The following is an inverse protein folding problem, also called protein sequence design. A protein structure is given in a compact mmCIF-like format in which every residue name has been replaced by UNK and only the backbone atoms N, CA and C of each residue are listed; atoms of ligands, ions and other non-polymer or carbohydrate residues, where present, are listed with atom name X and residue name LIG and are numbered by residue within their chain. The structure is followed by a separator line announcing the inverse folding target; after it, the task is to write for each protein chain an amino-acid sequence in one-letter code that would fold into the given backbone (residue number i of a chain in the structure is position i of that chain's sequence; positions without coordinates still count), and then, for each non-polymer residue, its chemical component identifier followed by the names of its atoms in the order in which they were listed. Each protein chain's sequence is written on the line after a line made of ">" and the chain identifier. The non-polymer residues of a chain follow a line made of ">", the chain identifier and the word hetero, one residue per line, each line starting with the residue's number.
data_IF_053840492816
#
_entry.id   IF_053840492816
#
_cell.length_a   1.000
_cell.length_b   1.000
_cell.length_c   1.000
_cell.angle_alpha   90.00
_cell.angle_beta   90.00
_cell.angle_gamma   90.00
#
_symmetry.space_group_name_H-M   'P 1'
#
loop_
_entity.id
_entity.type
_entity.pdbx_description
1 polymer ?
#
# COMPACT_ATOMS: atom_id res chain seq x y z
N UNK A 1 23.64 -1.64 97.12
CA UNK A 1 24.25 -0.64 95.89
C UNK A 1 25.26 -1.09 95.32
N UNK A 2 25.33 -2.57 94.70
CA UNK A 2 26.71 -2.86 93.46
C UNK A 2 25.51 -3.29 92.60
N UNK A 3 24.48 -3.39 91.95
CA UNK A 3 23.85 -3.98 90.95
C UNK A 3 23.49 -2.63 90.01
N UNK A 4 23.87 -1.25 90.42
CA UNK A 4 23.69 0.20 89.77
C UNK A 4 24.57 0.30 88.58
N UNK A 5 26.05 0.02 88.95
CA UNK A 5 27.44 -0.01 88.13
C UNK A 5 27.29 -0.63 87.40
N UNK A 6 27.12 -2.05 87.66
CA UNK A 6 27.14 -3.19 86.05
C UNK A 6 26.15 -2.45 84.65
N UNK A 7 24.77 -2.09 85.38
CA UNK A 7 23.79 -1.63 84.28
C UNK A 7 24.12 -0.31 83.75
N UNK A 8 24.33 1.08 84.49
CA UNK A 8 25.17 1.89 83.82
C UNK A 8 26.30 1.82 83.09
N UNK A 9 27.05 1.28 83.32
CA UNK A 9 28.38 0.44 82.65
C UNK A 9 28.14 -0.23 80.96
N UNK A 10 26.74 -0.83 80.90
CA UNK A 10 26.50 -1.77 80.01
C UNK A 10 25.53 -0.88 78.59
N UNK A 11 24.58 0.12 79.39
CA UNK A 11 24.03 1.32 78.86
C UNK A 11 25.47 2.21 78.35
N UNK A 12 26.01 2.78 79.01
CA UNK A 12 27.20 3.63 78.72
C UNK A 12 28.16 2.60 77.09
N UNK A 13 28.12 1.38 77.48
CA UNK A 13 29.20 0.80 76.02
C UNK A 13 28.13 0.60 75.30
N UNK A 14 26.99 0.21 75.33
CA UNK A 14 25.81 0.18 74.29
C UNK A 14 25.64 1.29 73.40
N UNK A 15 25.62 2.43 74.09
CA UNK A 15 25.31 3.83 73.47
C UNK A 15 26.81 3.76 72.86
N UNK A 16 27.52 3.89 73.06
CA UNK A 16 29.11 3.48 72.41
C UNK A 16 29.33 2.97 71.19
N UNK A 17 28.79 1.29 71.36
CA UNK A 17 28.75 0.54 70.38
C UNK A 17 27.67 1.61 69.22
N UNK A 18 26.30 1.69 69.66
CA UNK A 18 25.73 2.32 68.97
C UNK A 18 25.86 3.69 67.94
N UNK A 19 26.91 4.71 68.34
CA UNK A 19 27.48 5.51 68.25
C UNK A 19 28.83 5.17 67.01
N UNK A 20 29.43 4.38 67.93
CA UNK A 20 30.50 3.85 66.85
C UNK A 20 29.59 3.53 64.96
N UNK A 21 28.51 2.29 65.54
CA UNK A 21 27.80 1.46 64.10
C UNK A 21 27.19 2.80 63.36
N UNK A 22 27.16 3.91 63.89
CA UNK A 22 26.51 5.04 63.47
C UNK A 22 27.32 5.93 62.43
N UNK A 23 28.65 6.10 62.77
CA UNK A 23 29.40 6.53 62.36
C UNK A 23 30.07 6.06 61.07
N UNK A 24 30.09 4.44 61.48
CA UNK A 24 30.24 3.50 60.30
C UNK A 24 29.29 3.69 59.37
N UNK A 25 28.24 3.46 59.40
CA UNK A 25 27.07 3.45 58.44
C UNK A 25 27.30 4.92 57.41
N UNK A 26 27.65 6.62 58.19
CA UNK A 26 27.94 7.22 57.76
C UNK A 26 28.95 7.47 56.47
N UNK A 27 30.07 6.81 56.92
CA UNK A 27 31.22 6.43 56.54
C UNK A 27 31.01 6.23 55.58
N UNK A 28 30.13 4.70 55.52
CA UNK A 28 29.88 3.88 54.05
C UNK A 28 29.24 4.41 53.02
N UNK A 29 28.09 5.01 53.53
CA UNK A 29 27.68 6.18 52.79
C UNK A 29 27.97 7.20 52.04
N UNK A 30 29.34 7.96 52.74
CA UNK A 30 30.23 9.07 52.03
C UNK A 30 31.21 8.04 51.44
N UNK A 31 31.67 7.01 51.70
CA UNK A 31 32.31 6.37 50.55
C UNK A 31 31.35 5.80 49.48
N UNK A 32 30.24 5.51 49.45
CA UNK A 32 29.32 5.41 47.81
C UNK A 32 29.13 6.63 47.28
N UNK A 33 28.40 7.98 47.71
CA UNK A 33 28.81 8.77 47.26
C UNK A 33 29.59 9.22 46.60
N UNK A 34 30.89 9.41 47.35
CA UNK A 34 32.26 9.18 46.55
C UNK A 34 32.57 8.57 45.36
N UNK A 35 32.29 7.52 45.50
CA UNK A 35 32.47 6.58 44.51
C UNK A 35 31.41 7.09 43.13
N UNK A 36 29.83 7.14 43.52
CA UNK A 36 28.74 8.07 42.72
C UNK A 36 29.75 9.14 42.08
N UNK A 37 30.66 9.81 42.94
CA UNK A 37 31.41 11.28 42.36
C UNK A 37 32.49 11.38 41.09
N UNK A 38 33.22 10.00 41.63
CA UNK A 38 34.34 9.69 40.72
C UNK A 38 33.90 9.30 39.22
N UNK A 39 32.69 8.19 39.42
CA UNK A 39 32.31 7.92 38.21
C UNK A 39 31.44 8.58 37.18
N UNK A 40 30.78 9.36 37.78
CA UNK A 40 30.03 10.89 37.15
C UNK A 40 31.39 11.35 36.19
N UNK A 41 32.44 11.98 37.27
CA UNK A 41 33.17 13.03 37.19
C UNK A 41 34.47 11.87 35.63
N UNK A 42 34.18 10.67 35.73
CA UNK A 42 34.82 9.58 34.32
C UNK A 42 33.90 9.95 33.42
N UNK A 43 32.64 9.66 33.37
CA UNK A 43 31.80 10.08 32.75
C UNK A 43 31.50 10.93 32.02
N UNK A 44 31.86 12.41 32.91
CA UNK A 44 31.91 13.88 31.92
C UNK A 44 33.29 13.86 31.09
N UNK A 45 34.04 13.28 31.78
CA UNK A 45 35.78 13.35 31.29
C UNK A 45 36.00 12.73 29.92
N UNK A 46 34.99 11.62 29.67
CA UNK A 46 34.76 10.31 29.03
C UNK A 46 33.82 11.11 28.08
N UNK A 47 32.81 11.76 28.16
CA UNK A 47 32.04 12.90 27.29
C UNK A 47 32.40 13.63 26.90
N UNK A 48 33.92 14.34 27.72
CA UNK A 48 34.28 15.69 27.17
C UNK A 48 35.34 15.25 25.76
N UNK A 49 35.97 14.17 26.20
CA UNK A 49 37.42 13.46 24.96
C UNK A 49 36.31 13.27 23.92
N UNK A 50 35.16 12.71 23.83
CA UNK A 50 34.25 12.09 22.91
C UNK A 50 34.27 14.04 22.12
N UNK A 51 33.11 14.73 22.79
CA UNK A 51 33.52 15.47 22.34
C UNK A 51 33.98 17.07 21.67
N UNK A 52 35.61 16.75 22.25
CA UNK A 52 37.19 17.00 21.74
C UNK A 52 37.07 16.55 20.74
N UNK A 53 37.36 15.01 20.82
CA UNK A 53 38.08 14.23 19.64
C UNK A 53 36.74 14.37 18.25
N UNK A 54 35.35 15.02 18.61
CA UNK A 54 34.30 15.37 17.58
C UNK A 54 34.36 16.59 17.30
N UNK A 55 34.86 17.26 18.14
CA UNK A 55 35.45 18.63 17.60
C UNK A 55 36.40 18.76 16.78
N UNK A 56 37.81 18.16 16.88
CA UNK A 56 38.94 18.05 16.12
C UNK A 56 38.65 16.96 14.64
N UNK A 57 37.71 16.40 14.94
CA UNK A 57 37.72 15.52 13.32
C UNK A 57 36.54 16.34 12.53
N UNK A 58 35.39 17.60 13.57
CA UNK A 58 34.82 18.79 12.49
C UNK A 58 35.77 20.08 12.28
N UNK A 59 36.96 19.80 13.20
CA UNK A 59 37.93 21.01 12.52
C UNK A 59 38.75 20.83 11.51
N UNK A 60 39.36 19.11 11.39
CA UNK A 60 40.28 18.54 10.38
C UNK A 60 39.61 18.91 9.04
N UNK A 61 38.07 18.88 9.17
CA UNK A 61 36.94 18.92 8.19
C UNK A 61 37.03 20.07 7.56
N UNK A 62 37.77 21.18 8.23
CA UNK A 62 37.25 22.89 8.30
C UNK A 62 38.08 23.30 8.31
N UNK A 63 39.53 22.75 8.07
CA UNK A 63 40.58 23.41 7.84
C UNK A 63 41.09 23.70 6.11
N UNK A 64 39.73 23.78 5.53
CA UNK A 64 38.82 24.32 4.19
C UNK A 64 38.66 25.05 4.29
N UNK A 65 38.07 25.96 5.63
CA UNK A 65 37.48 27.23 6.16
C UNK A 65 38.00 27.81 7.17
N UNK A 66 39.32 28.30 7.58
CA UNK A 66 40.16 29.35 8.61
C UNK A 66 38.96 30.30 8.59
N UNK A 67 38.40 30.14 9.46
CA UNK A 67 37.35 31.67 9.64
C UNK A 67 38.70 32.41 10.55
N UNK A 68 38.82 33.36 10.24
CA UNK A 68 39.76 34.59 10.93
C UNK A 68 39.78 34.45 12.24
N UNK A 69 40.85 34.13 13.09
CA UNK A 69 41.08 34.49 14.51
C UNK A 69 39.69 35.81 15.44
N UNK A 70 39.93 36.68 14.56
CA UNK A 70 39.43 38.18 14.33
C UNK A 70 37.90 38.09 14.51
N UNK A 71 37.14 37.44 13.20
CA UNK A 71 36.15 37.21 13.53
C UNK A 71 35.96 35.99 14.89
N UNK A 72 35.81 35.45 15.29
CA UNK A 72 35.98 34.37 16.96
C UNK A 72 35.95 35.88 17.76
N UNK A 73 37.30 36.43 18.26
CA UNK A 73 37.09 37.27 18.62
C UNK A 73 36.49 38.40 18.79
N UNK A 74 35.98 38.97 17.57
CA UNK A 74 34.25 39.92 17.52
C UNK A 74 33.30 39.23 18.38
N UNK A 75 32.96 38.18 17.48
CA UNK A 75 31.56 37.24 18.81
C UNK A 75 32.09 37.13 19.72
N UNK A 76 33.29 36.98 20.29
CA UNK A 76 33.46 36.76 22.09
C UNK A 76 33.24 38.35 22.39
N UNK A 77 33.31 39.18 22.04
CA UNK A 77 33.57 41.05 22.63
C UNK A 77 32.04 40.75 22.45
N UNK A 78 31.21 40.50 21.54
CA UNK A 78 29.96 40.69 20.90
C UNK A 78 28.83 39.76 22.09
N UNK A 79 28.93 38.48 22.45
CA UNK A 79 28.51 37.90 23.47
C UNK A 79 28.78 38.67 25.10
N UNK A 80 30.12 38.81 25.02
CA UNK A 80 29.94 39.70 26.17
C UNK A 80 29.56 40.56 26.65
N UNK A 81 29.17 41.72 25.44
CA UNK A 81 28.59 42.81 25.88
C UNK A 81 27.61 42.36 26.29
N UNK A 82 26.86 41.82 25.07
CA UNK A 82 25.28 40.93 25.34
C UNK A 82 25.26 40.67 26.92
N UNK A 83 26.21 40.14 27.37
CA UNK A 83 26.03 39.40 29.34
C UNK A 83 26.39 40.58 30.11
N UNK A 84 26.90 41.45 29.30
CA UNK A 84 26.92 42.52 30.76
C UNK A 84 25.45 43.51 30.47
N UNK A 85 24.97 43.44 29.38
CA UNK A 85 23.63 44.56 29.32
C UNK A 85 22.78 43.88 30.03
N UNK A 86 22.90 42.19 29.73
CA UNK A 86 22.05 41.50 30.52
C UNK A 86 21.74 41.63 31.68
N UNK A 87 23.13 41.73 32.45
CA UNK A 87 23.56 41.90 33.42
C UNK A 87 22.70 43.16 34.40
N UNK A 88 22.94 44.38 33.57
CA UNK A 88 22.51 45.66 33.67
C UNK A 88 21.26 45.87 33.72
N UNK A 89 20.71 45.01 32.83
CA UNK A 89 19.27 44.92 32.87
C UNK A 89 18.22 44.05 33.75
N UNK A 90 19.09 42.82 34.15
CA UNK A 90 18.53 42.14 35.63
C UNK A 90 19.03 42.97 36.97
N UNK A 91 20.11 44.02 37.21
CA UNK A 91 20.22 44.73 38.13
C UNK A 91 19.33 45.66 38.29
N UNK A 92 19.12 46.78 36.93
CA UNK A 92 17.53 47.37 36.95
C UNK A 92 16.42 47.11 37.58
N UNK A 93 16.33 45.76 36.86
CA UNK A 93 14.83 44.88 36.90
C UNK A 93 14.63 44.51 38.69
N UNK A 94 15.74 44.34 38.98
CA UNK A 94 15.86 44.11 40.68
C UNK A 94 15.18 45.32 41.46
N UNK A 95 16.48 46.17 41.44
CA UNK A 95 15.87 48.13 41.80
C UNK A 95 14.91 48.05 42.12
N UNK A 96 14.39 48.15 40.35
CA UNK A 96 12.74 48.09 40.35
C UNK A 96 11.63 47.62 41.18
N UNK A 97 12.42 46.22 41.38
CA UNK A 97 11.53 45.16 42.12
C UNK A 97 11.30 45.56 43.69
N UNK A 98 12.95 46.07 44.10
CA UNK A 98 13.04 46.18 44.86
C UNK A 98 11.83 47.17 45.52
N UNK A 99 12.36 48.70 44.70
CA UNK A 99 11.26 50.03 45.22
C UNK A 99 10.04 49.07 45.53
N UNK A 100 9.26 48.24 44.46
CA UNK A 100 8.07 48.49 44.06
C UNK A 100 7.79 47.57 45.30
N UNK A 101 8.51 46.84 46.01
CA UNK A 101 8.35 45.97 47.19
C UNK A 101 8.36 46.58 48.35
N UNK A 102 9.07 47.45 48.91
CA UNK A 102 9.43 48.35 49.88
C UNK A 102 8.27 49.22 49.58
N UNK A 103 7.61 49.82 48.55
CA UNK A 103 6.50 51.10 48.37
C UNK A 103 5.20 50.22 48.49
N UNK A 104 5.15 48.87 48.36
CA UNK A 104 4.48 48.02 48.68
C UNK A 104 3.76 47.69 50.44
N UNK A 105 5.05 47.80 50.88
CA UNK A 105 4.96 47.32 52.33
C UNK A 105 4.93 48.30 52.95
N UNK A 106 5.64 49.59 52.46
CA UNK A 106 4.95 51.40 53.40
C UNK A 106 3.20 51.25 52.87
N UNK A 107 3.26 51.17 52.23
CA UNK A 107 1.24 51.10 51.94
C UNK A 107 0.47 49.79 52.79
N UNK A 108 0.76 48.86 52.77
CA UNK A 108 0.76 47.96 54.17
C UNK A 108 0.58 47.84 55.43
N UNK A 109 1.93 48.98 55.80
CA UNK A 109 1.98 49.06 57.25
C UNK A 109 1.18 50.46 57.74
N UNK A 110 1.04 51.46 56.73
CA UNK A 110 -0.03 52.76 56.43
C UNK A 110 -1.53 52.17 56.59
N UNK A 111 -1.77 51.22 55.92
CA UNK A 111 -3.24 50.63 55.79
C UNK A 111 -3.37 50.01 57.35
N UNK A 112 -2.43 49.07 57.50
CA UNK A 112 -2.59 48.08 58.81
C UNK A 112 -2.51 49.01 60.24
N UNK A 113 -1.84 50.04 59.91
CA UNK A 113 -2.16 50.92 61.66
C UNK A 113 -3.20 51.58 61.16
N UNK A 114 -3.89 52.42 60.50
CA UNK A 114 -5.04 53.01 60.34
C UNK A 114 -6.35 52.07 60.84
N UNK A 115 -5.88 51.07 60.05
CA UNK A 115 -7.31 49.92 60.30
C UNK A 115 -7.47 49.47 61.88
N UNK A 116 -5.93 49.63 62.51
CA UNK A 116 -5.83 49.14 63.71
C UNK A 116 -6.43 50.72 64.61
N UNK A 117 -6.09 51.95 64.22
CA UNK A 117 -6.63 52.76 65.40
C UNK A 117 -8.24 53.10 64.81
N UNK A 118 -9.03 52.59 64.24
CA UNK A 118 -10.46 52.52 63.15
C UNK A 118 -10.90 51.87 64.53
N UNK A 119 -9.91 50.46 64.73
CA UNK A 119 -10.86 49.17 65.28
C UNK A 119 -10.42 50.03 66.35
N UNK A 120 -9.49 50.25 67.17
CA UNK A 120 -9.58 50.32 68.90
C UNK A 120 -10.60 52.11 68.74
N UNK A 121 -10.55 52.92 68.39
CA UNK A 121 -11.61 54.03 68.52
C UNK A 121 -13.67 53.73 68.35
N UNK A 122 -13.24 52.73 67.34
CA UNK A 122 -14.60 51.72 67.15
C UNK A 122 -14.80 50.83 68.77
N UNK A 123 -13.79 49.97 69.40
CA UNK A 123 -14.26 49.35 70.36
C UNK A 123 -15.07 50.38 71.46
N UNK A 124 -14.00 51.62 71.39
CA UNK A 124 -14.15 52.66 72.59
C UNK A 124 -14.85 53.22 72.46
N UNK A 125 -15.77 53.85 71.26
CA UNK A 125 -17.00 54.20 71.11
C UNK A 125 -18.03 52.90 71.24
N UNK A 126 -17.91 52.10 71.21
CA UNK A 126 -19.22 50.68 71.56
C UNK A 126 -19.34 50.71 73.29
N UNK A 127 -17.59 50.91 73.87
CA UNK A 127 -18.12 51.31 75.19
C UNK A 127 -18.24 52.00 75.82
N UNK A 128 -18.06 53.22 75.50
CA UNK A 128 -18.86 54.79 75.96
C UNK A 128 -20.56 54.50 75.19
N UNK A 129 -20.91 54.38 74.67
CA UNK A 129 -22.50 53.73 74.21
C UNK A 129 -22.75 52.81 75.35
N UNK A 130 -22.54 51.62 75.27
CA UNK A 130 -22.74 50.90 76.66
C UNK A 130 -22.79 50.98 77.83
N UNK A 131 -21.73 52.09 78.54
CA UNK A 131 -22.12 52.78 79.50
C UNK A 131 -23.08 53.82 79.75
N UNK A 132 -23.29 54.48 79.11
CA UNK A 132 -24.40 55.46 78.92
C UNK A 132 -25.72 54.77 78.47
N UNK A 133 -26.11 53.26 78.21
CA UNK A 133 -26.87 52.75 78.06
C UNK A 133 -28.04 52.57 79.22
N UNK A 134 -29.25 52.61 79.49
CA UNK A 134 -29.87 51.67 80.43
C UNK A 134 -30.22 50.41 80.26
N UNK A 135 -30.86 49.57 81.24
CA UNK A 135 -31.16 47.91 80.86
C UNK A 135 -32.96 48.52 80.67
N UNK A 136 -33.50 48.29 79.25
CA UNK A 136 -34.57 48.27 79.43
C UNK A 136 -35.77 47.99 79.79
N UNK A 137 -35.68 46.79 81.10
CA UNK A 137 -36.49 46.00 81.94
C UNK A 137 -36.04 46.75 83.21
N UNK A 138 -35.06 47.13 83.50
CA UNK A 138 -34.61 47.74 84.90
C UNK A 138 -35.25 49.11 85.22
N UNK A 139 -34.81 50.06 84.27
CA UNK A 139 -33.96 51.20 83.79
C UNK A 139 -32.87 51.79 84.60
N UNK A 140 -32.28 50.95 85.01
CA UNK A 140 -30.80 51.17 85.62
C UNK A 140 -30.03 51.22 84.57
N UNK A 141 -28.69 51.92 84.99
CA UNK A 141 -27.25 51.99 83.76
C UNK A 141 -26.84 50.35 83.77
N UNK A 142 -26.11 49.84 82.77
CA UNK A 142 -25.40 48.49 82.71
C UNK A 142 -24.56 48.15 83.28
N UNK A 143 -23.72 47.36 84.57
CA UNK A 143 -22.68 47.27 85.52
C UNK A 143 -21.50 46.86 84.07
N UNK A 144 -20.46 47.60 84.64
CA UNK A 144 -19.13 47.75 83.78
C UNK A 144 -18.80 46.43 83.88
N UNK A 145 -18.80 45.48 84.80
CA UNK A 145 -18.55 44.02 84.88
C UNK A 145 -19.34 43.10 83.74
N UNK A 146 -20.54 44.13 83.43
CA UNK A 146 -21.13 43.00 81.86
C UNK A 146 -20.77 42.93 80.70
N UNK A 147 -20.80 44.90 80.66
CA UNK A 147 -20.01 45.70 79.29
C UNK A 147 -18.88 44.50 79.00
N UNK A 148 -17.75 44.23 79.86
CA UNK A 148 -16.50 43.86 80.05
C UNK A 148 -16.93 42.50 79.41
N UNK A 149 -17.48 41.43 80.10
CA UNK A 149 -17.96 40.12 79.74
C UNK A 149 -18.74 40.08 78.17
N UNK A 150 -19.46 41.07 77.87
CA UNK A 150 -19.60 41.20 76.23
C UNK A 150 -18.90 41.71 75.10
N UNK A 151 -17.09 42.38 75.71
CA UNK A 151 -16.64 42.63 74.99
C UNK A 151 -15.43 41.63 74.80
N UNK A 152 -15.02 40.94 75.65
CA UNK A 152 -14.30 39.53 75.55
C UNK A 152 -15.35 38.42 74.78
N UNK A 153 -16.31 38.55 75.32
CA UNK A 153 -17.02 37.67 73.81
C UNK A 153 -17.75 38.18 72.15
N UNK A 154 -17.49 39.16 72.16
CA UNK A 154 -17.57 40.03 70.65
C UNK A 154 -15.73 39.62 70.65
N UNK A 155 -14.63 39.84 70.95
CA UNK A 155 -14.06 39.59 70.74
C UNK A 155 -13.26 38.43 70.44
N UNK A 156 -13.53 37.49 71.59
CA UNK A 156 -13.74 35.76 70.84
C UNK A 156 -14.44 36.16 69.43
N UNK A 157 -15.33 36.35 69.37
CA UNK A 157 -16.53 35.72 68.49
C UNK A 157 -15.15 36.11 67.00
N UNK A 158 -15.14 37.68 66.92
CA UNK A 158 -14.38 38.43 65.82
C UNK A 158 -12.90 37.33 66.05
N UNK A 159 -11.89 37.15 66.64
CA UNK A 159 -11.24 36.12 66.40
C UNK A 159 -11.89 34.66 65.71
N UNK A 160 -12.90 34.15 66.01
CA UNK A 160 -13.14 33.12 65.44
C UNK A 160 -13.63 33.17 63.94
N UNK A 161 -14.43 34.14 63.26
CA UNK A 161 -14.41 34.69 62.52
C UNK A 161 -13.29 34.51 61.65
N UNK A 162 -12.63 35.17 62.08
CA UNK A 162 -10.90 35.67 61.23
C UNK A 162 -10.02 34.61 61.04
N UNK A 163 -10.13 33.63 62.13
CA UNK A 163 -9.91 32.48 61.74
C UNK A 163 -10.15 31.28 60.79
N UNK A 164 -11.95 31.69 60.58
CA UNK A 164 -13.20 30.74 59.26
C UNK A 164 -11.93 31.18 58.22
N UNK A 165 -12.10 32.98 58.11
CA UNK A 165 -11.97 33.41 56.80
C UNK A 165 -10.67 33.07 56.39
N UNK A 166 -9.94 32.88 57.28
CA UNK A 166 -7.83 32.84 57.03
C UNK A 166 -7.90 31.05 56.17
N UNK A 167 -9.11 30.20 57.10
CA UNK A 167 -8.82 28.63 56.44
C UNK A 167 -9.99 28.94 55.07
N UNK A 168 -10.85 29.69 54.90
CA UNK A 168 -11.81 29.70 53.79
C UNK A 168 -10.87 30.57 52.40
N UNK A 169 -9.95 31.60 52.78
CA UNK A 169 -8.90 32.13 51.95
C UNK A 169 -7.99 31.06 50.97
N UNK A 170 -7.63 29.97 52.58
CA UNK A 170 -6.58 29.28 51.78
C UNK A 170 -7.24 27.65 51.22
N UNK A 171 -8.21 27.30 51.44
CA UNK A 171 -9.11 26.57 50.93
C UNK A 171 -9.22 26.87 49.74
N UNK A 172 -9.89 27.94 49.72
CA UNK A 172 -9.68 28.75 48.02
C UNK A 172 -8.67 28.68 47.13
N UNK A 173 -7.86 28.95 47.82
CA UNK A 173 -6.24 28.65 46.99
C UNK A 173 -6.08 27.55 46.87
N UNK A 174 -6.24 25.99 47.74
CA UNK A 174 -5.99 25.16 47.50
C UNK A 174 -6.41 24.51 45.99
N UNK A 175 -8.08 24.87 46.52
CA UNK A 175 -9.13 24.64 45.15
C UNK A 175 -8.23 25.18 43.86
N UNK A 176 -8.33 26.17 43.95
CA UNK A 176 -7.40 26.96 42.21
C UNK A 176 -6.31 26.28 42.13
N UNK A 177 -5.35 25.80 43.07
CA UNK A 177 -4.07 25.24 42.56
C UNK A 177 -4.45 23.59 42.15
N UNK A 178 -4.99 23.13 42.72
CA UNK A 178 -5.56 21.67 42.29
C UNK A 178 -6.39 21.64 41.08
N UNK A 179 -7.50 22.27 40.58
CA UNK A 179 -8.49 23.05 39.42
C UNK A 179 -6.86 23.39 38.02
N UNK A 180 -5.91 23.78 38.69
CA UNK A 180 -5.21 24.42 37.59
C UNK A 180 -4.18 23.21 37.47
N UNK A 181 -3.80 22.53 38.51
CA UNK A 181 -2.91 20.84 38.36
C UNK A 181 -4.27 19.78 37.47
N UNK A 182 -5.59 19.54 37.61
CA UNK A 182 -6.38 19.18 36.85
C UNK A 182 -6.27 19.48 35.54
N UNK A 183 -6.45 20.66 35.14
CA UNK A 183 -6.21 20.72 33.56
C UNK A 183 -5.05 20.56 33.25
N UNK A 184 -4.12 21.07 33.96
CA UNK A 184 -2.62 20.08 33.27
C UNK A 184 -2.40 19.28 33.15
N UNK A 185 -3.39 18.19 33.73
CA UNK A 185 -3.30 16.81 33.72
C UNK A 185 -4.35 16.30 32.42
N UNK A 186 -5.48 16.83 32.51
CA UNK A 186 -6.37 16.70 31.21
C UNK A 186 -5.46 17.23 29.69
N UNK A 187 -4.68 18.24 30.11
CA UNK A 187 -3.87 18.17 28.90
C UNK A 187 -2.83 17.25 28.91
N UNK A 188 -3.56 15.91 28.81
CA UNK A 188 -2.21 14.82 28.30
C UNK A 188 -0.94 15.15 27.51
N UNK A 189 0.01 14.79 27.84
CA UNK A 189 1.46 14.80 27.08
C UNK A 189 1.28 16.05 25.85
N UNK A 190 1.65 17.00 26.17
CA UNK A 190 2.07 18.25 25.29
C UNK A 190 1.67 17.82 23.80
N UNK A 191 0.05 18.67 24.62
CA UNK A 191 -0.37 18.91 22.95
C UNK A 191 -1.52 18.20 22.69
N UNK A 192 -1.64 17.02 23.31
CA UNK A 192 -2.95 15.60 23.19
C UNK A 192 -4.18 16.44 24.15
N UNK A 193 -5.14 16.67 23.10
CA UNK A 193 -6.33 17.12 23.93
C UNK A 193 -7.52 15.21 23.85
N UNK A 194 -7.89 15.02 24.90
CA UNK A 194 -9.24 13.90 24.93
C UNK A 194 -9.51 13.73 24.16
N UNK A 195 -10.37 14.91 23.48
CA UNK A 195 -10.81 14.69 22.09
C UNK A 195 -9.87 14.55 20.96
N UNK A 196 -8.98 14.72 21.00
CA UNK A 196 -8.19 14.78 19.53
C UNK A 196 -7.46 13.25 19.92
N UNK A 197 -7.22 12.88 21.04
CA UNK A 197 -6.88 11.22 21.10
C UNK A 197 -8.34 10.32 21.08
N UNK A 198 -9.75 10.50 21.40
CA UNK A 198 -10.36 10.23 20.97
C UNK A 198 -10.71 9.84 19.51
N UNK A 199 -10.74 10.78 18.62
CA UNK A 199 -10.52 11.37 17.28
C UNK A 199 -9.84 10.33 16.50
N UNK A 200 -8.54 10.12 17.17
CA UNK A 200 -7.25 8.92 16.87
C UNK A 200 -8.52 7.95 16.72
N UNK A 201 -8.55 7.58 17.89
CA UNK A 201 -8.76 6.13 17.60
C UNK A 201 -10.36 6.18 16.93
N UNK A 202 -11.12 6.54 16.51
CA UNK A 202 -12.33 6.38 15.69
C UNK A 202 -11.47 6.48 14.18
N UNK A 203 -10.60 7.16 13.91
CA UNK A 203 -10.27 7.06 12.77
C UNK A 203 -9.47 5.63 12.15
N UNK A 204 -8.38 5.74 13.33
CA UNK A 204 -7.74 4.17 13.30
C UNK A 204 -8.78 2.70 13.51
N UNK A 205 -9.76 2.99 13.95
CA UNK A 205 -10.73 1.73 14.09
C UNK A 205 -11.05 1.68 12.44
N UNK A 206 -12.01 3.05 11.91
CA UNK A 206 -12.00 2.94 10.74
C UNK A 206 -11.29 2.88 9.76
N UNK A 207 -10.05 3.02 9.62
CA UNK A 207 -9.02 2.52 8.79
C UNK A 207 -8.83 0.98 8.97
N UNK A 208 -8.58 0.58 9.77
CA UNK A 208 -8.38 -1.37 10.18
C UNK A 208 -9.81 -1.75 9.55
N UNK A 209 -11.23 -1.01 9.48
CA UNK A 209 -12.18 -1.81 9.11
C UNK A 209 -12.32 -1.73 7.18
N UNK A 210 -11.94 -0.54 6.79
CA UNK A 210 -11.27 -0.58 5.62
C UNK A 210 -10.04 -1.75 5.21
N UNK A 211 -9.08 -1.68 5.66
CA UNK A 211 -7.96 -2.76 5.72
C UNK A 211 -8.85 -3.98 5.89
N UNK A 212 -9.36 -4.24 6.60
CA UNK A 212 -9.97 -5.92 6.33
C UNK A 212 -11.19 -5.67 5.48
N UNK A 213 -12.00 -5.04 5.06
CA UNK A 213 -12.92 -4.63 3.53
C UNK A 213 -11.86 -4.84 2.79
N UNK A 214 -10.33 -4.17 2.62
CA UNK A 214 -9.71 -4.50 1.01
C UNK A 214 -9.49 -6.05 1.42
N UNK A 215 -8.82 -6.07 2.21
CA UNK A 215 -8.49 -7.96 2.34
C UNK A 215 -9.23 -8.84 1.71
N UNK A 216 -10.59 -9.14 2.36
CA UNK A 216 -11.43 -9.47 1.69
C UNK A 216 -11.95 -9.20 0.25
N UNK A 217 -11.69 -8.07 0.02
CA UNK A 217 -11.62 -8.28 -1.50
C UNK A 217 -10.73 -8.83 -2.45
N UNK A 218 -9.74 -8.82 -1.77
CA UNK A 218 -8.11 -8.92 -2.39
C UNK A 218 -8.42 -10.95 -2.21
N UNK A 219 -8.67 -11.05 -1.32
CA UNK A 219 -8.88 -12.74 -1.18
C UNK A 219 -9.61 -12.95 -2.34
N UNK A 220 -11.42 -12.56 -2.07
CA UNK A 220 -12.03 -13.16 -3.43
C UNK A 220 -11.67 -13.00 -4.89
N UNK A 221 -10.91 -12.04 -4.95
CA UNK A 221 -9.77 -11.23 -6.61
C UNK A 221 -9.27 -12.97 -6.61
N UNK A 222 -8.12 -13.27 -5.49
CA UNK A 222 -7.09 -14.35 -5.40
C UNK A 222 -8.11 -15.64 -6.08
N UNK A 223 -9.09 -15.97 -5.33
CA UNK A 223 -10.09 -17.00 -5.49
C UNK A 223 -10.73 -17.02 -7.10
N UNK A 224 -11.00 -16.22 -7.67
CA UNK A 224 -11.21 -15.86 -8.82
C UNK A 224 -10.24 -15.71 -9.80
N UNK A 225 -9.15 -15.38 -9.68
CA UNK A 225 -7.72 -15.79 -10.32
C UNK A 225 -7.68 -17.51 -10.54
N UNK A 226 -7.42 -18.11 -9.38
CA UNK A 226 -7.11 -19.32 -9.56
C UNK A 226 -8.05 -20.05 -10.39
N UNK A 227 -9.52 -19.86 -9.86
CA UNK A 227 -10.87 -20.68 -10.87
C UNK A 227 -10.31 -20.17 -12.10
N UNK A 228 -10.15 -19.46 -12.70
CA UNK A 228 -9.68 -18.44 -13.85
C UNK A 228 -8.71 -19.47 -14.68
N UNK A 229 -7.49 -19.74 -13.55
CA UNK A 229 -6.45 -20.27 -14.05
C UNK A 229 -6.68 -21.64 -14.38
N UNK A 230 -7.37 -22.41 -13.77
CA UNK A 230 -7.77 -23.87 -13.65
C UNK A 230 -8.84 -23.90 -15.19
N UNK A 231 -9.88 -23.05 -15.07
CA UNK A 231 -10.61 -22.75 -16.61
C UNK A 231 -9.97 -23.15 -18.01
N UNK A 232 -8.69 -21.83 -17.79
CA UNK A 232 -7.78 -21.42 -19.13
C UNK A 232 -7.06 -22.87 -19.17
N UNK A 233 -6.34 -23.49 -17.79
CA UNK A 233 -5.68 -24.85 -18.01
C UNK A 233 -6.35 -25.74 -18.65
N UNK A 234 -7.80 -26.25 -18.49
CA UNK A 234 -8.64 -27.27 -19.18
C UNK A 234 -8.64 -26.65 -20.37
N UNK A 235 -9.40 -25.64 -21.02
CA UNK A 235 -9.35 -25.29 -22.03
C UNK A 235 -8.41 -25.19 -23.33
N UNK A 236 -7.34 -24.73 -22.68
CA UNK A 236 -5.69 -25.19 -23.21
C UNK A 236 -5.72 -26.79 -23.52
N UNK A 237 -6.03 -27.44 -22.74
CA UNK A 237 -5.81 -29.05 -22.59
C UNK A 237 -6.55 -29.64 -23.97
N UNK A 238 -7.85 -28.70 -23.78
CA UNK A 238 -9.04 -29.14 -24.94
C UNK A 238 -8.40 -28.59 -26.13
N UNK A 239 -8.16 -27.88 -26.17
CA UNK A 239 -7.74 -26.99 -27.69
C UNK A 239 -6.43 -27.79 -28.02
N UNK A 240 -5.70 -28.19 -27.30
CA UNK A 240 -4.38 -29.24 -27.65
C UNK A 240 -5.04 -30.60 -28.40
N UNK A 241 -6.50 -31.48 -27.60
CA UNK A 241 -6.17 -32.69 -28.00
C UNK A 241 -7.32 -32.43 -29.37
N UNK A 242 -7.69 -31.19 -29.44
CA UNK A 242 -9.13 -30.81 -30.84
C UNK A 242 -7.73 -30.99 -31.65
N UNK A 243 -6.87 -30.04 -31.44
CA UNK A 243 -5.46 -29.79 -32.88
C UNK A 243 -4.81 -30.93 -32.92
N UNK A 244 -4.50 -31.63 -32.13
CA UNK A 244 -3.64 -33.43 -32.60
C UNK A 244 -4.95 -33.55 -33.43
N UNK A 245 -5.96 -33.59 -33.42
CA UNK A 245 -7.18 -34.65 -33.97
C UNK A 245 -7.40 -33.97 -35.27
N UNK A 246 -7.10 -32.51 -35.26
CA UNK A 246 -7.62 -31.91 -36.69
C UNK A 246 -6.05 -32.34 -37.39
N UNK A 247 -5.31 -32.36 -36.73
CA UNK A 247 -3.62 -32.59 -37.57
C UNK A 247 -3.94 -34.46 -38.34
N UNK A 248 -4.30 -35.04 -37.45
CA UNK A 248 -4.28 -36.60 -37.99
C UNK A 248 -5.31 -36.39 -39.18
N UNK A 249 -6.40 -35.58 -39.29
CA UNK A 249 -7.45 -35.41 -39.94
C UNK A 249 -7.16 -34.76 -41.63
N UNK A 250 -6.28 -33.68 -40.92
CA UNK A 250 -5.33 -33.08 -42.38
C UNK A 250 -4.60 -34.48 -42.82
N UNK A 251 -3.78 -35.05 -42.22
CA UNK A 251 -2.94 -36.23 -42.77
C UNK A 251 -3.88 -37.28 -43.64
N UNK A 252 -5.10 -37.81 -42.96
CA UNK A 252 -6.17 -38.50 -43.62
C UNK A 252 -6.67 -38.02 -44.77
N UNK A 253 -6.93 -36.75 -45.36
CA UNK A 253 -7.20 -35.88 -45.75
C UNK A 253 -6.20 -36.06 -47.48
N UNK A 254 -4.60 -35.54 -46.73
CA UNK A 254 -3.93 -35.82 -47.67
C UNK A 254 -3.80 -37.21 -47.93
N UNK A 255 -3.47 -37.67 -47.86
CA UNK A 255 -3.57 -39.68 -48.02
C UNK A 255 -4.60 -40.14 -48.87
N UNK A 256 -5.82 -39.26 -48.76
CA UNK A 256 -6.90 -39.90 -49.52
C UNK A 256 -6.83 -39.19 -50.78
N UNK A 257 -6.53 -37.78 -50.85
CA UNK A 257 -6.02 -36.60 -52.16
C UNK A 257 -4.97 -37.65 -53.18
N UNK A 258 -3.51 -37.79 -52.51
CA UNK A 258 -3.28 -38.84 -53.20
C UNK A 258 -3.57 -39.99 -53.89
N UNK A 259 -4.63 -41.21 -53.05
CA UNK A 259 -5.31 -42.09 -53.52
C UNK A 259 -5.98 -41.65 -54.58
N UNK A 260 -7.12 -40.26 -54.91
CA UNK A 260 -7.76 -40.13 -55.76
C UNK A 260 -7.07 -39.60 -56.87
N UNK A 261 -5.73 -38.77 -56.60
CA UNK A 261 -5.38 -38.41 -58.01
C UNK A 261 -4.68 -39.89 -58.37
N UNK A 262 -3.99 -40.70 -58.07
CA UNK A 262 -3.77 -42.21 -58.22
C UNK A 262 -4.72 -42.82 -59.23
N UNK A 263 -5.75 -42.67 -58.47
CA UNK A 263 -6.73 -43.34 -59.12
C UNK A 263 -7.33 -42.25 -60.45
N UNK A 264 -7.15 -41.01 -60.78
CA UNK A 264 -7.57 -40.26 -61.76
C UNK A 264 -6.10 -40.93 -62.97
N UNK A 265 -5.10 -40.80 -62.79
CA UNK A 265 -4.34 -41.10 -63.67
C UNK A 265 -4.42 -42.32 -64.12
N UNK A 266 -4.80 -43.54 -63.42
CA UNK A 266 -5.31 -44.54 -63.84
C UNK A 266 -6.45 -44.67 -64.64
N UNK A 267 -7.38 -43.81 -64.21
CA UNK A 267 -8.53 -43.44 -65.28
C UNK A 267 -8.02 -42.58 -66.27
N UNK A 268 -7.20 -41.83 -66.48
CA UNK A 268 -6.69 -41.61 -67.48
C UNK A 268 -5.92 -42.45 -68.76
N UNK A 269 -5.32 -43.40 -67.86
CA UNK A 269 -3.93 -44.08 -68.52
C UNK A 269 -5.38 -45.05 -69.80
N UNK A 270 -5.85 -45.95 -68.59
CA UNK A 270 -6.90 -46.66 -68.75
C UNK A 270 -7.75 -46.14 -70.24
N UNK A 271 -8.57 -44.71 -70.26
CA UNK A 271 -8.75 -44.13 -71.67
C UNK A 271 -8.25 -44.15 -72.83
N UNK A 272 -7.02 -43.80 -72.59
CA UNK A 272 -6.38 -43.34 -73.63
C UNK A 272 -5.76 -45.15 -74.23
N UNK A 273 -5.58 -45.85 -73.32
CA UNK A 273 -5.45 -47.57 -73.63
C UNK A 273 -6.97 -47.95 -74.39
N UNK A 274 -8.05 -47.42 -74.36
CA UNK A 274 -9.54 -47.81 -74.67
C UNK A 274 -9.53 -46.94 -76.10
N UNK A 275 -9.20 -45.73 -75.97
CA UNK A 275 -9.02 -45.22 -77.08
C UNK A 275 -8.16 -45.47 -78.31
N UNK A 276 -6.61 -46.12 -77.75
CA UNK A 276 -5.71 -46.15 -79.07
C UNK A 276 -6.49 -47.48 -79.14
N UNK A 277 -7.29 -48.39 -78.30
CA UNK A 277 -7.69 -49.97 -79.26
C UNK A 277 -9.32 -49.61 -80.05
N UNK A 278 -9.50 -48.49 -79.88
CA UNK A 278 -10.52 -48.44 -80.91
C UNK A 278 -10.32 -47.32 -82.06
N UNK A 279 -9.18 -46.59 -81.76
CA UNK A 279 -8.56 -46.08 -83.06
C UNK A 279 -7.81 -47.55 -84.10
N UNK A 280 -7.36 -48.44 -82.87
CA UNK A 280 -6.81 -49.77 -84.11
C UNK A 280 -7.59 -50.52 -84.34
N UNK A 281 -8.61 -50.58 -83.97
CA UNK A 281 -9.95 -51.35 -84.12
C UNK A 281 -10.68 -50.83 -85.56
N UNK A 282 -10.37 -49.56 -85.98
CA UNK A 282 -11.55 -48.44 -86.69
C UNK A 282 -10.64 -48.63 -87.87
N UNK A 283 -9.26 -48.32 -87.69
CA UNK A 283 -8.14 -48.68 -88.60
C UNK A 283 -8.00 -50.10 -89.03
N UNK A 284 -8.09 -51.43 -88.62
CA UNK A 284 -8.29 -52.56 -88.72
C UNK A 284 -9.25 -53.08 -89.69
N UNK A 285 -10.45 -52.45 -89.01
CA UNK A 285 -11.67 -52.15 -90.25
C UNK A 285 -11.61 -51.38 -91.41
N UNK A 286 -10.89 -50.23 -91.58
CA UNK A 286 -10.48 -49.69 -92.25
C UNK A 286 -9.93 -50.62 -93.78
N UNK A 287 -8.66 -51.26 -93.10
CA UNK A 287 -7.65 -52.67 -94.06
C UNK A 287 -8.44 -53.00 -94.52
N UNK A 288 -9.24 -53.95 -93.66
CA UNK A 288 -10.28 -55.00 -94.34
C UNK A 288 -11.12 -54.23 -95.21
N UNK A 289 -10.74 -54.26 -96.43
CA UNK A 289 -11.48 -53.08 -97.24
C UNK A 289 -12.73 -53.92 -98.00
N UNK A 290 -13.12 -55.07 -99.21
CA UNK A 290 -14.48 -55.31 -99.40
C UNK A 290 -14.26 -57.24 -98.47
N UNK A 291 -13.63 -57.29 -97.74
CA UNK A 291 -13.56 -58.43 -96.88
C UNK A 291 -14.53 -58.31 -96.17
N UNK A 292 -14.64 -57.39 -95.07
CA UNK A 292 -15.48 -56.77 -94.23
C UNK A 292 -16.73 -57.31 -94.32
N UNK A 293 -17.05 -56.86 -95.38
CA UNK A 293 -18.81 -56.66 -95.94
C UNK A 293 -19.22 -57.81 -96.92
N UNK A 294 -19.89 -58.85 -96.53
CA UNK A 294 -20.05 -60.10 -97.05
C UNK A 294 -21.46 -59.87 -98.53
N UNK A 295 -21.67 -58.76 -98.70
CA UNK A 295 -22.85 -58.15 -99.25
C UNK A 295 -21.60 -57.98 -100.84
N UNK A 296 -20.93 -56.88 -100.33
CA UNK A 296 -19.96 -56.74 -101.72
C UNK A 296 -19.22 -57.65 -102.31
N UNK A 297 -19.11 -58.38 -101.23
CA UNK A 297 -18.32 -59.80 -101.82
C UNK A 297 -19.00 -60.65 -102.81
N UNK A 298 -20.86 -60.84 -102.17
CA UNK A 298 -21.92 -61.36 -102.91
C UNK A 298 -21.80 -60.78 -104.46
N UNK A 299 -21.55 -59.29 -104.25
CA UNK A 299 -22.13 -58.37 -105.24
C UNK A 299 -20.85 -58.50 -106.38
N UNK A 300 -19.50 -58.61 -105.97
CA UNK A 300 -18.18 -59.01 -106.70
C UNK A 300 -18.15 -60.38 -107.57
N UNK A 301 -18.63 -61.47 -106.86
CA UNK A 301 -18.79 -62.73 -107.17
C UNK A 301 -20.18 -62.93 -108.27
N UNK A 302 -21.32 -62.30 -107.96
CA UNK A 302 -22.24 -62.21 -109.37
C UNK A 302 -21.89 -60.64 -110.01
N UNK A 303 -21.19 -59.66 -110.20
CA UNK A 303 -20.81 -59.53 -111.65
C UNK A 303 -19.47 -60.08 -112.24
N UNK A 304 -18.71 -60.72 -111.39
CA UNK A 304 -17.75 -61.74 -112.01
C UNK A 304 -18.48 -62.96 -113.34
N UNK A 305 -19.65 -63.38 -112.35
CA UNK A 305 -20.63 -64.07 -113.10
C UNK A 305 -21.10 -63.93 -114.57
N UNK A 306 -21.72 -62.43 -113.95
CA UNK A 306 -22.07 -61.73 -115.05
C UNK A 306 -20.93 -61.27 -116.60
N UNK A 307 -19.52 -60.73 -116.20
CA UNK A 307 -18.62 -60.81 -117.45
C UNK A 307 -18.30 -61.77 -118.05
N UNK A 308 -18.69 -63.37 -117.26
CA UNK A 308 -18.20 -64.38 -118.09
C UNK A 308 -19.59 -64.72 -118.62
N UNK A 309 -20.88 -64.10 -118.54
CA UNK A 309 -21.57 -64.58 -119.15
C UNK A 309 -21.70 -63.53 -120.36
N UNK A 310 -21.44 -62.23 -120.42
CA UNK A 310 -21.12 -61.19 -121.61
C UNK A 310 -20.17 -61.67 -122.55
N UNK A 311 -19.01 -62.50 -121.96
CA UNK A 311 -18.07 -62.73 -122.78
C UNK A 311 -18.44 -63.73 -123.48
N UNK A 312 -19.22 -64.83 -122.97
CA UNK A 312 -19.60 -65.95 -123.72
C UNK A 312 -20.51 -65.25 -124.68
N UNK A 313 -21.96 -64.34 -124.43
CA UNK A 313 -22.36 -63.46 -125.39
C UNK A 313 -21.46 -63.07 -126.57
N UNK A 314 -20.88 -62.33 -126.53
CA UNK A 314 -20.19 -61.38 -127.50
C UNK A 314 -19.32 -62.81 -128.16
N UNK A 315 -19.01 -63.95 -128.27
CA UNK A 315 -18.39 -64.92 -128.74
C UNK A 315 -19.51 -65.90 -129.69
N UNK A 316 -20.67 -65.96 -128.57
CA UNK A 316 -22.06 -66.29 -129.97
C UNK A 316 -22.63 -64.96 -130.78
N UNK A 317 -22.16 -63.85 -130.17
CA UNK A 317 -22.29 -62.71 -131.79
C UNK A 317 -21.18 -62.65 -132.61
N UNK A 318 -19.85 -63.18 -132.55
CA UNK A 318 -19.00 -63.55 -133.20
C UNK A 318 -19.22 -64.26 -134.41
N UNK A 319 -19.55 -65.85 -133.40
CA UNK A 319 -20.02 -66.85 -134.37
C UNK A 319 -21.40 -66.67 -135.30
N UNK A 320 -22.21 -65.95 -134.87
CA UNK A 320 -23.42 -65.48 -135.53
C UNK A 320 -22.74 -64.66 -136.71
N UNK A 321 -22.04 -63.67 -136.87
CA UNK A 321 -21.43 -62.36 -137.38
C UNK A 321 -20.68 -63.51 -138.84
N UNK A 322 -19.96 -64.65 -137.69
CA UNK A 322 -19.18 -65.25 -139.25
C UNK A 322 -20.35 -66.04 -139.77
N UNK A 323 -21.86 -66.28 -139.14
CA UNK A 323 -22.39 -67.10 -140.23
C UNK A 323 -23.46 -66.39 -140.63
N UNK A 324 -23.24 -64.99 -140.81
CA UNK A 324 -24.41 -64.19 -141.63
C UNK A 324 -23.00 -63.86 -142.79
N UNK A 325 -21.89 -63.81 -142.84
CA UNK A 325 -20.69 -63.09 -143.44
C UNK A 325 -21.29 -64.32 -144.57
N UNK A 326 -21.15 -65.68 -144.17
CA UNK A 326 -21.40 -67.29 -145.46
C UNK A 326 -22.92 -66.72 -145.70
N UNK A 327 -23.58 -66.49 -144.83
CA UNK A 327 -25.14 -66.19 -146.06
C UNK A 327 -25.10 -64.94 -146.93
N UNK A 328 -24.33 -64.30 -146.54
CA UNK A 328 -24.19 -63.07 -147.68
C UNK A 328 -23.25 -63.45 -148.47
N UNK A 329 -22.04 -64.05 -148.26
CA UNK A 329 -21.51 -64.89 -149.68
C UNK A 329 -22.19 -65.56 -150.35
N UNK A 330 -23.05 -66.54 -149.61
CA UNK A 330 -24.16 -67.56 -150.62
C UNK A 330 -24.87 -66.50 -151.15
N UNK A 331 -25.80 -65.46 -150.86
CA UNK A 331 -26.60 -64.74 -151.41
C UNK A 331 -25.80 -63.84 -152.43
N UNK A 332 -24.27 -63.37 -152.94
CA UNK A 332 -23.84 -62.76 -153.56
C UNK A 332 -23.18 -63.51 -154.48
N UNK A 333 -23.34 -65.31 -154.77
CA UNK A 333 -23.14 -66.10 -155.37
C UNK A 333 -24.09 -66.26 -156.28
N UNK A 334 -25.50 -66.41 -156.03
CA UNK A 334 -26.83 -66.56 -156.94
C UNK A 334 -27.21 -65.04 -158.01
N UNK A 335 -26.48 -63.93 -157.64
CA UNK A 335 -27.27 -62.76 -158.20
C UNK A 335 -26.10 -62.51 -159.55
N UNK A 336 -25.12 -63.43 -159.47
CA UNK A 336 -23.80 -63.06 -160.99
C UNK A 336 -23.38 -63.98 -161.84
N UNK A 337 -24.71 -64.99 -162.14
CA UNK A 337 -24.81 -65.49 -163.15
C UNK A 337 -26.14 -65.98 -164.21
N UNK A 338 -26.55 -64.50 -164.40
CA UNK A 338 -27.86 -64.89 -165.35
C UNK A 338 -27.67 -63.48 -166.19
N UNK A 339 -26.73 -63.17 -166.63
CA UNK A 339 -26.51 -62.15 -167.59
C UNK A 339 -24.97 -62.46 -168.37
N UNK A 340 -24.93 -63.06 -169.45
CA UNK A 340 -24.22 -63.37 -170.69
C UNK A 340 -23.62 -64.80 -170.81
#
# INVERSE_FOLDING_TARGET
>A
MLEGAEADGIEENDEMEDDRANLAELYQQAQEEKAAFLELNQNLQRKLSDYLRTVKKNEENKESQEKSVTDQEQRYFKCLAQVNELRDELKRLQAQFDRTAMEMKRRLDDKETKAREIKEAFIDFKREILKAAENSRTGKPIPGKLIKGFEEQEHGKDEEVEKLRLANINRRNVLRKLEGTLRQKEKLADGLHLIDFEQLKIENQTLNEKIEERNEELLKLRKKTTTTVQVLTHLKEKLQFVQAENQVLKHDLADLEIELTNKRDVLTQTKHERDALRAGNTAARQQRGLVSSEDLLLDFEKRRQNIVAKKEQVQQLQVKHVALLRHAAESKRVAQGVLA
#
